data_IF_328553566262
#
_entry.id   IF_328553566262
#
_cell.length_a   1.000
_cell.length_b   1.000
_cell.length_c   1.000
_cell.angle_alpha   90.00
_cell.angle_beta   90.00
_cell.angle_gamma   90.00
#
_symmetry.space_group_name_H-M   'P 1'
#
loop_
_entity.id
_entity.type
_entity.pdbx_description
1 polymer ?
#
# COMPACT_ATOMS: atom_id res chain seq x y z
N UNK A 1 -16.37 13.58 14.17
CA UNK A 1 -15.96 13.70 12.35
C UNK A 1 -16.44 12.10 12.23
N UNK A 2 -16.53 11.92 10.94
CA UNK A 2 -17.62 11.21 10.39
C UNK A 2 -16.25 9.46 10.76
N UNK A 3 -15.37 9.97 10.76
CA UNK A 3 -14.14 8.51 11.13
C UNK A 3 -14.47 8.00 12.36
N UNK A 4 -14.75 8.84 13.40
CA UNK A 4 -14.82 8.45 15.05
C UNK A 4 -16.39 8.09 15.06
N UNK A 5 -17.30 8.16 14.75
CA UNK A 5 -18.64 8.21 14.58
C UNK A 5 -18.77 6.45 13.84
N UNK A 6 -17.84 6.46 13.19
CA UNK A 6 -17.57 4.87 12.61
C UNK A 6 -16.73 4.01 13.52
N UNK A 7 -16.08 4.43 13.97
CA UNK A 7 -14.94 4.03 14.87
C UNK A 7 -13.84 3.14 14.32
N UNK A 8 -13.46 4.38 13.29
CA UNK A 8 -12.52 3.82 12.28
C UNK A 8 -10.90 3.95 13.17
N UNK A 9 -10.31 2.78 13.58
CA UNK A 9 -8.99 2.71 13.99
C UNK A 9 -8.34 2.50 12.74
N UNK A 10 -6.75 2.86 13.35
CA UNK A 10 -5.22 2.54 12.27
C UNK A 10 -5.82 1.06 11.36
N UNK A 11 -6.66 0.31 11.93
CA UNK A 11 -6.74 -1.22 11.52
C UNK A 11 -7.38 -1.21 10.59
N UNK A 12 -8.73 -0.70 10.82
CA UNK A 12 -9.50 -0.38 9.91
C UNK A 12 -9.58 0.65 8.66
N UNK A 13 -9.07 1.12 9.16
CA UNK A 13 -8.14 2.12 8.21
C UNK A 13 -7.60 1.24 6.86
N UNK A 14 -6.64 0.51 7.34
CA UNK A 14 -5.94 -0.27 5.78
C UNK A 14 -7.47 -1.20 5.34
N UNK A 15 -8.43 -1.21 5.59
CA UNK A 15 -9.54 -1.69 5.34
C UNK A 15 -10.70 -1.12 3.98
N UNK A 16 -10.46 0.65 4.42
CA UNK A 16 -11.35 1.35 3.89
C UNK A 16 -10.63 1.62 2.22
N UNK A 17 -11.75 0.83 1.64
CA UNK A 17 -12.00 1.82 0.26
C UNK A 17 -12.75 2.88 -0.64
N UNK A 18 -12.88 3.29 -1.38
CA UNK A 18 -13.43 4.60 -2.01
C UNK A 18 -15.06 3.70 -2.23
N UNK A 19 -15.71 2.28 -1.77
CA UNK A 19 -16.58 1.93 -1.86
C UNK A 19 -17.36 2.18 -0.76
N UNK A 20 -16.48 1.64 -0.07
CA UNK A 20 -17.03 2.11 1.39
C UNK A 20 -17.07 3.50 2.58
N UNK A 21 -16.92 5.21 1.54
CA UNK A 21 -17.13 5.29 1.95
C UNK A 21 -18.44 6.21 1.98
N UNK A 22 -18.98 6.14 0.84
CA UNK A 22 -20.45 6.37 0.79
C UNK A 22 -21.19 5.44 2.49
N UNK A 23 -20.92 4.55 2.66
CA UNK A 23 -21.70 4.19 3.59
C UNK A 23 -21.13 4.40 5.08
N UNK A 24 -19.76 4.89 4.84
CA UNK A 24 -19.71 6.43 6.27
C UNK A 24 -20.73 7.52 6.45
N UNK A 25 -21.22 7.57 5.22
CA UNK A 25 -21.54 9.40 5.30
C UNK A 25 -20.83 10.06 4.11
N UNK A 26 -20.16 9.62 3.58
CA UNK A 26 -19.27 10.77 2.93
C UNK A 26 -19.84 10.25 1.13
N UNK A 27 -20.68 11.08 0.46
CA UNK A 27 -21.26 10.82 -0.80
C UNK A 27 -20.76 11.84 -1.56
N UNK A 28 -20.09 12.88 -1.11
CA UNK A 28 -19.43 13.79 -2.38
C UNK A 28 -18.44 12.96 -3.09
N UNK A 29 -18.03 12.76 -4.53
CA UNK A 29 -17.17 12.72 -5.28
C UNK A 29 -16.03 12.32 -5.22
N UNK A 30 -15.71 14.16 -4.88
CA UNK A 30 -14.71 14.85 -5.11
C UNK A 30 -13.86 14.56 -3.40
N UNK A 31 -14.70 14.37 -2.54
CA UNK A 31 -13.95 14.07 -0.93
C UNK A 31 -13.83 12.35 -0.82
N UNK A 32 -14.62 11.64 -1.68
CA UNK A 32 -14.11 10.23 -1.63
C UNK A 32 -12.91 9.99 -2.35
N UNK A 33 -13.01 10.70 -3.85
CA UNK A 33 -11.14 10.60 -4.34
C UNK A 33 -10.70 11.68 -3.35
N UNK A 34 -10.36 12.39 -2.82
CA UNK A 34 -9.14 12.81 -1.92
C UNK A 34 -8.85 12.31 -0.86
N UNK A 35 -10.23 11.74 -0.27
CA UNK A 35 -10.28 10.64 1.40
C UNK A 35 -9.16 9.53 0.62
N UNK A 36 -10.03 8.84 -0.64
CA UNK A 36 -9.02 7.79 -1.33
C UNK A 36 -7.36 7.79 -1.51
N UNK A 37 -7.22 9.11 -1.87
CA UNK A 37 -5.99 9.52 -2.15
C UNK A 37 -5.05 9.61 -1.25
N UNK A 38 -5.28 10.22 0.26
CA UNK A 38 -5.03 10.94 1.49
C UNK A 38 -4.67 9.32 2.09
N UNK A 39 -5.84 8.50 2.28
CA UNK A 39 -5.25 6.89 3.01
C UNK A 39 -4.39 6.50 2.36
N UNK A 40 -4.22 6.28 0.88
CA UNK A 40 -3.16 5.35 0.19
C UNK A 40 -1.51 6.01 0.53
N UNK A 41 -1.70 7.42 0.72
CA UNK A 41 -0.42 8.20 0.72
C UNK A 41 0.21 7.98 2.18
N UNK A 42 -0.77 8.24 3.34
CA UNK A 42 -0.67 7.68 4.74
C UNK A 42 -0.16 6.00 4.49
N UNK A 43 -0.83 5.71 4.23
CA UNK A 43 -0.23 3.68 4.52
C UNK A 43 0.89 3.56 3.24
N UNK A 44 1.32 4.61 2.66
CA UNK A 44 2.43 4.38 2.10
C UNK A 44 2.39 3.65 0.61
N UNK A 45 0.98 2.97 0.12
CA UNK A 45 0.01 2.39 -1.02
C UNK A 45 0.47 2.81 -2.71
N UNK A 46 1.28 2.14 -3.02
CA UNK A 46 1.60 3.00 -4.69
C UNK A 46 0.41 3.29 -5.38
N UNK A 47 -0.03 3.92 -6.24
CA UNK A 47 -1.12 4.17 -7.35
C UNK A 47 -0.61 2.82 -7.90
N UNK A 48 -1.22 1.66 -8.35
CA UNK A 48 -1.39 1.14 -9.64
C UNK A 48 -2.19 1.61 -10.58
N UNK A 49 -1.60 1.61 -12.14
CA UNK A 49 -2.30 1.75 -13.37
C UNK A 49 -2.78 0.50 -13.36
N UNK A 50 -4.11 0.53 -14.25
CA UNK A 50 -4.81 -0.48 -14.39
C UNK A 50 -4.72 -1.69 -15.39
N UNK A 51 -3.17 -1.74 -15.72
CA UNK A 51 -2.43 -2.54 -16.07
C UNK A 51 -2.60 -4.34 -15.14
N UNK A 52 -3.71 -4.88 -14.43
CA UNK A 52 -3.25 -5.27 -13.59
C UNK A 52 -2.48 -6.96 -14.05
N UNK A 53 -1.97 -7.40 -14.10
CA UNK A 53 -1.55 -8.64 -14.02
C UNK A 53 -1.54 -9.54 -12.21
N UNK A 54 -2.27 -10.66 -12.28
CA UNK A 54 -2.50 -10.98 -10.74
C UNK A 54 -1.82 -11.48 -9.76
N UNK A 55 -0.21 -11.03 -9.98
CA UNK A 55 0.77 -11.65 -9.08
C UNK A 55 0.97 -10.89 -8.27
N UNK A 56 0.76 -10.68 -6.83
CA UNK A 56 1.02 -9.78 -5.54
C UNK A 56 2.34 -9.49 -5.28
N UNK A 57 2.76 -8.28 -5.93
CA UNK A 57 3.88 -8.16 -5.97
C UNK A 57 4.62 -6.95 -5.03
N UNK A 58 3.54 -6.40 -4.80
CA UNK A 58 3.96 -5.03 -3.30
C UNK A 58 3.76 -5.71 -2.19
N UNK A 59 5.15 -5.80 -1.30
CA UNK A 59 4.87 -6.59 0.29
C UNK A 59 4.41 -5.48 1.09
N UNK A 60 4.37 -4.47 0.60
CA UNK A 60 4.10 -3.15 1.46
C UNK A 60 2.21 -3.76 1.37
N UNK A 61 1.36 -3.81 0.66
CA UNK A 61 0.38 -4.22 0.18
C UNK A 61 -0.26 -5.63 0.80
N UNK A 62 0.91 -6.57 1.01
CA UNK A 62 0.93 -7.75 0.93
C UNK A 62 1.08 -7.32 2.63
N UNK A 63 1.73 -6.77 3.38
CA UNK A 63 2.08 -6.77 4.85
C UNK A 63 0.91 -5.68 5.54
N UNK A 64 0.31 -4.89 4.86
CA UNK A 64 -1.14 -4.14 5.00
C UNK A 64 -2.26 -5.05 5.66
N UNK A 65 -2.32 -5.95 4.58
CA UNK A 65 -3.54 -7.27 4.52
C UNK A 65 -3.22 -8.16 6.25
N UNK A 66 -1.98 -8.12 6.15
CA UNK A 66 -1.29 -8.56 7.13
C UNK A 66 -2.02 -7.93 8.60
N UNK A 67 -1.41 -7.06 8.60
CA UNK A 67 -1.74 -6.37 9.73
C UNK A 67 -2.86 -5.74 9.96
N UNK A 68 -3.98 -5.79 8.75
CA UNK A 68 -5.40 -5.55 8.93
C UNK A 68 -6.06 -6.59 9.84
N UNK A 69 -5.57 -7.78 9.98
CA UNK A 69 -6.19 -8.92 10.66
C UNK A 69 -5.93 -8.63 12.43
N UNK A 70 -6.59 -9.42 13.31
CA UNK A 70 -6.12 -9.69 14.69
C UNK A 70 -5.23 -10.77 15.00
N UNK A 71 -4.40 -10.88 15.70
CA UNK A 71 -3.42 -12.01 16.16
C UNK A 71 -2.33 -10.93 16.80
N UNK A 72 -1.97 -11.95 18.21
CA UNK A 72 -0.26 -11.73 18.63
C UNK A 72 0.33 -11.39 17.70
N UNK A 73 0.73 -12.18 16.63
CA UNK A 73 1.94 -12.48 15.62
C UNK A 73 1.82 -11.35 14.78
N UNK A 74 0.57 -11.28 14.06
CA UNK A 74 0.29 -9.83 13.61
C UNK A 74 0.56 -8.78 13.87
N UNK A 75 0.27 -8.64 14.83
CA UNK A 75 0.70 -7.24 15.77
C UNK A 75 2.31 -6.99 16.21
N UNK A 76 3.08 -7.84 16.52
CA UNK A 76 4.31 -7.89 16.82
C UNK A 76 5.08 -7.79 15.53
N UNK A 77 4.56 -8.29 14.36
CA UNK A 77 5.49 -8.77 13.35
C UNK A 77 5.31 -7.08 12.43
N UNK A 78 6.52 -6.64 12.40
CA UNK A 78 7.68 -5.49 11.71
C UNK A 78 7.50 -5.58 9.95
N UNK A 79 7.28 -5.08 9.55
CA UNK A 79 7.60 -4.46 7.76
C UNK A 79 9.09 -5.57 7.87
N UNK A 80 9.93 -5.37 8.27
CA UNK A 80 11.49 -5.77 8.00
C UNK A 80 11.37 -7.69 8.19
N UNK A 81 10.63 -8.13 9.25
CA UNK A 81 10.20 -9.10 9.63
C UNK A 81 9.38 -10.00 8.79
N UNK A 82 8.53 -9.26 8.37
CA UNK A 82 7.73 -9.71 6.91
C UNK A 82 8.37 -9.97 6.15
N UNK A 83 9.23 -9.00 5.49
CA UNK A 83 9.93 -9.28 4.38
C UNK A 83 10.67 -10.57 4.33
N UNK A 84 11.74 -10.66 5.75
CA UNK A 84 12.34 -11.39 5.71
C UNK A 84 11.85 -13.19 5.64
N UNK A 85 10.57 -12.97 6.24
CA UNK A 85 10.05 -14.45 6.31
C UNK A 85 9.35 -14.85 4.90
N UNK A 86 9.02 -13.72 4.21
CA UNK A 86 8.67 -13.60 2.99
C UNK A 86 9.32 -13.38 1.59
N UNK A 87 10.79 -13.41 1.84
CA UNK A 87 11.44 -13.61 0.84
C UNK A 87 11.48 -14.06 -0.17
N UNK A 88 10.95 -15.53 -0.41
CA UNK A 88 10.72 -16.40 -1.44
C UNK A 88 9.47 -15.91 -2.77
N UNK A 89 8.38 -14.82 -1.85
CA UNK A 89 7.42 -14.52 -2.42
C UNK A 89 8.12 -12.79 -2.90
N UNK A 90 8.52 -12.33 -2.45
CA UNK A 90 9.47 -10.51 -2.93
C UNK A 90 10.97 -10.83 -2.69
N UNK A 91 11.50 -11.40 -3.46
CA UNK A 91 13.03 -11.44 -3.48
C UNK A 91 13.24 -9.76 -4.01
N UNK A 92 14.10 -9.46 -3.90
CA UNK A 92 15.18 -8.24 -3.49
C UNK A 92 15.52 -8.06 -4.77
N UNK A 93 14.74 -7.68 -5.78
CA UNK A 93 15.41 -7.34 -7.79
C UNK A 93 16.71 -6.63 -7.27
N UNK A 94 17.99 -7.17 -6.98
CA UNK A 94 19.20 -6.42 -7.08
C UNK A 94 18.88 -5.37 -8.38
N UNK A 95 18.74 -4.07 -7.75
CA UNK A 95 18.79 -2.74 -8.65
C UNK A 95 20.05 -2.72 -9.67
N UNK A 96 19.87 -3.13 -11.11
CA UNK A 96 20.84 -3.31 -12.01
C UNK A 96 21.21 -1.55 -12.03
N UNK A 97 22.17 -1.29 -11.85
CA UNK A 97 22.66 0.01 -11.63
C UNK A 97 23.02 0.49 -13.16
N UNK A 98 22.34 1.07 -13.69
CA UNK A 98 22.70 1.56 -15.29
C UNK A 98 23.44 1.98 -14.91
N UNK A 99 24.63 1.97 -15.14
CA UNK A 99 25.91 2.58 -15.34
C UNK A 99 25.85 3.54 -17.34
N UNK A 100 25.45 4.97 -17.09
CA UNK A 100 25.43 5.69 -18.16
C UNK A 100 26.86 5.51 -18.82
N UNK A 101 26.93 4.74 -19.91
CA UNK A 101 28.43 4.99 -20.53
C UNK A 101 27.90 6.15 -21.38
N UNK A 102 28.71 7.40 -20.78
CA UNK A 102 28.37 9.08 -22.16
C UNK A 102 29.47 8.11 -23.70
N UNK A 103 28.61 8.29 -24.55
CA UNK A 103 29.54 7.73 -25.70
C UNK A 103 30.02 9.64 -26.13
N UNK A 104 31.47 9.93 -25.96
CA UNK A 104 32.00 10.88 -26.56
C UNK A 104 32.05 11.00 -28.08
N UNK A 105 31.80 11.81 -28.84
CA UNK A 105 31.07 11.62 -30.12
C UNK A 105 32.79 12.92 -30.95
N UNK A 106 34.20 12.70 -30.79
CA UNK A 106 34.71 13.27 -31.32
C UNK A 106 34.17 13.81 -32.39
N UNK A 107 34.62 15.27 -32.70
CA UNK A 107 34.44 15.90 -34.26
C UNK A 107 35.67 15.29 -34.57
#
# INVERSE_FOLDING_TARGET
>A
SCFERNFITGRKLIAIDASALPAMGIHDFNHIKELSRLIRELLDIPFHPTNRSLRMRDPKIAYLEMKRRTGIEMDSTTYNTFLFENKHFFPQTRRRSFSKKRSSKSK
#
